data_IF_405110266736
#
_entry.id   IF_405110266736
#
_cell.length_a   1.000
_cell.length_b   1.000
_cell.length_c   1.000
_cell.angle_alpha   90.00
_cell.angle_beta   90.00
_cell.angle_gamma   90.00
#
_symmetry.space_group_name_H-M   'P 1'
#
loop_
_entity.id
_entity.type
_entity.pdbx_description
1 polymer ?
#
# COMPACT_ATOMS: atom_id res chain seq x y z
N UNK A 1 -24.83 6.68 -1.57
CA UNK A 1 -23.79 5.76 0.22
C UNK A 1 -22.77 6.51 0.79
N UNK A 2 -23.05 6.85 1.57
CA UNK A 2 -22.08 7.88 1.99
C UNK A 2 -20.51 7.31 2.38
N UNK A 3 -19.34 8.03 1.59
CA UNK A 3 -18.29 7.46 1.40
C UNK A 3 -17.56 7.01 3.21
N UNK A 4 -16.46 6.76 2.93
CA UNK A 4 -15.64 6.36 4.23
C UNK A 4 -14.66 8.16 4.22
N UNK A 5 -14.70 8.61 5.59
CA UNK A 5 -14.49 9.91 5.84
C UNK A 5 -12.67 9.98 4.97
N UNK A 6 -11.89 8.61 6.01
CA UNK A 6 -10.45 8.48 5.38
C UNK A 6 -10.62 7.76 4.11
N UNK A 7 -9.20 7.51 3.37
CA UNK A 7 -9.78 6.94 2.28
C UNK A 7 -9.02 5.98 2.76
N UNK A 8 -9.31 4.27 1.76
CA UNK A 8 -9.38 2.79 2.12
C UNK A 8 -8.21 2.78 1.51
N UNK A 9 -7.03 2.12 1.57
CA UNK A 9 -5.95 1.89 0.50
C UNK A 9 -5.71 0.73 0.53
N UNK A 10 -5.93 -0.04 -0.54
CA UNK A 10 -6.38 -1.40 -1.28
C UNK A 10 -5.08 -1.80 -1.63
N UNK A 11 -4.27 -2.93 -1.14
CA UNK A 11 -3.11 -3.65 -1.23
C UNK A 11 -3.64 -4.99 -1.82
N UNK A 12 -3.15 -5.09 -2.66
CA UNK A 12 -3.04 -6.55 -3.53
C UNK A 12 -1.90 -7.72 -2.96
N UNK A 13 -2.41 -8.83 -3.63
CA UNK A 13 -1.61 -9.90 -3.11
C UNK A 13 -0.42 -10.21 -3.94
N UNK A 14 0.13 -11.50 -3.71
CA UNK A 14 0.65 -12.07 -4.58
C UNK A 14 0.21 -12.40 -6.16
N UNK A 15 1.13 -12.20 -7.22
CA UNK A 15 0.63 -11.93 -8.82
C UNK A 15 -0.68 -11.27 -8.65
N UNK A 16 -0.53 -10.34 -7.96
CA UNK A 16 -1.61 -9.22 -8.24
C UNK A 16 -1.56 -7.92 -9.05
N UNK A 17 -2.07 -6.85 -9.06
CA UNK A 17 -1.93 -5.73 -9.80
C UNK A 17 -2.89 -4.47 -9.38
N UNK A 18 -2.75 -3.49 -9.19
CA UNK A 18 -3.28 -2.19 -9.14
C UNK A 18 -4.50 -1.99 -10.35
N UNK A 19 -4.57 -0.58 -10.73
CA UNK A 19 -5.56 -0.18 -11.80
C UNK A 19 -5.21 -0.54 -13.16
N UNK A 20 -3.44 0.36 -13.29
CA UNK A 20 -2.86 -0.40 -14.49
C UNK A 20 -1.37 0.19 -14.22
N UNK A 21 -0.40 -1.06 -14.92
CA UNK A 21 -0.68 -1.19 -16.15
C UNK A 21 -1.43 -2.65 -15.88
N UNK A 22 -2.63 -3.37 -16.03
CA UNK A 22 -2.27 -5.00 -16.04
C UNK A 22 -1.62 -5.48 -16.72
N UNK A 23 -1.47 -6.94 -16.57
CA UNK A 23 -1.10 -8.09 -17.02
C UNK A 23 -1.21 -7.65 -19.00
N UNK A 24 -0.60 -8.59 -19.91
CA UNK A 24 -0.73 -8.83 -21.22
C UNK A 24 -1.56 -7.24 -22.01
N UNK A 25 -0.79 -6.22 -21.52
CA UNK A 25 -0.67 -4.41 -22.57
C UNK A 25 -2.37 -4.66 -21.85
N UNK A 26 -2.41 -4.24 -20.58
CA UNK A 26 -4.01 -3.94 -20.12
C UNK A 26 -5.24 -4.75 -20.55
N UNK A 27 -4.87 -6.32 -20.91
CA UNK A 27 -5.67 -7.19 -21.47
C UNK A 27 -6.01 -7.99 -20.63
N UNK A 28 -5.16 -8.51 -19.39
CA UNK A 28 -5.58 -9.17 -18.01
C UNK A 28 -6.76 -8.55 -17.40
N UNK A 29 -7.29 -9.66 -17.03
CA UNK A 29 -8.27 -9.00 -15.54
C UNK A 29 -8.14 -8.24 -14.81
N UNK A 30 -9.32 -7.47 -13.94
CA UNK A 30 -9.18 -6.71 -12.93
C UNK A 30 -8.75 -7.41 -11.95
N UNK A 31 -7.82 -7.24 -10.88
CA UNK A 31 -7.38 -7.78 -9.72
C UNK A 31 -8.59 -7.70 -8.81
N UNK A 32 -8.93 -5.83 -8.58
CA UNK A 32 -9.81 -5.93 -8.16
C UNK A 32 -11.49 -5.44 -8.93
N UNK A 33 -12.39 -5.57 -8.71
CA UNK A 33 -13.59 -5.19 -9.14
C UNK A 33 -14.25 -3.32 -9.09
N UNK A 34 -12.80 -2.78 -9.78
CA UNK A 34 -13.22 -1.28 -9.65
C UNK A 34 -14.44 -0.40 -9.80
N UNK A 35 -15.38 -0.75 -10.55
CA UNK A 35 -16.35 0.38 -10.66
C UNK A 35 -17.14 -0.32 -9.38
N UNK A 36 -17.50 -1.43 -9.34
CA UNK A 36 -18.60 -1.85 -7.80
C UNK A 36 -17.53 -0.90 -6.27
N UNK A 37 -16.39 -0.93 -6.36
CA UNK A 37 -15.94 -0.37 -4.68
C UNK A 37 -15.93 1.04 -5.63
N UNK A 38 -15.79 1.82 -6.71
CA UNK A 38 -15.55 3.25 -6.73
C UNK A 38 -17.20 3.55 -6.63
N UNK A 39 -18.50 2.22 -6.75
CA UNK A 39 -19.56 2.59 -6.87
C UNK A 39 -19.92 2.92 -5.19
N UNK A 40 -19.47 2.14 -4.28
CA UNK A 40 -20.14 1.85 -3.18
C UNK A 40 -19.02 2.67 -1.92
N UNK A 41 -17.39 3.04 -2.05
CA UNK A 41 -16.46 3.69 -1.82
C UNK A 41 -15.45 4.63 -2.25
N UNK A 42 -15.84 6.03 -3.17
CA UNK A 42 -15.10 6.30 -4.57
C UNK A 42 -13.63 7.42 -3.71
N UNK A 43 -13.85 7.13 -2.29
CA UNK A 43 -12.65 7.88 -1.37
C UNK A 43 -12.13 6.28 -0.94
N UNK A 44 -11.26 5.85 -2.36
CA UNK A 44 -10.21 4.32 -2.27
C UNK A 44 -9.26 5.05 -3.07
N UNK A 45 -7.94 3.97 -2.53
CA UNK A 45 -7.03 4.51 -3.04
C UNK A 45 -6.17 3.24 -3.49
N UNK A 46 -6.05 2.63 -4.80
CA UNK A 46 -5.31 1.21 -4.85
C UNK A 46 -4.17 1.43 -5.40
N UNK A 47 -3.56 0.79 -4.44
CA UNK A 47 -1.70 0.80 -4.81
C UNK A 47 -1.37 -0.46 -5.90
N UNK A 48 -0.01 -0.42 -6.59
CA UNK A 48 0.17 -1.04 -7.51
C UNK A 48 1.76 -1.52 -6.38
N UNK A 49 1.69 -2.66 -6.27
CA UNK A 49 3.14 -3.34 -5.08
C UNK A 49 3.61 -4.51 -6.07
N UNK A 50 4.85 -4.25 -5.84
CA UNK A 50 5.58 -5.80 -6.13
C UNK A 50 4.65 -6.93 -6.17
N UNK A 51 4.21 -7.80 -7.10
CA UNK A 51 3.96 -9.04 -7.48
C UNK A 51 4.59 -10.18 -6.53
N UNK A 52 5.79 -10.04 -6.72
CA UNK A 52 6.75 -11.13 -5.81
C UNK A 52 7.37 -10.75 -5.12
N UNK A 53 7.59 -9.46 -4.60
CA UNK A 53 8.46 -9.06 -3.16
C UNK A 53 8.07 -9.20 -2.10
N UNK A 54 9.55 -8.59 -1.32
CA UNK A 54 8.97 -9.12 0.19
C UNK A 54 8.13 -8.07 0.54
N UNK A 55 7.42 -8.10 1.99
CA UNK A 55 6.50 -7.42 2.77
C UNK A 55 6.79 -6.35 2.79
N UNK A 56 8.15 -5.99 3.41
CA UNK A 56 9.03 -4.38 3.52
C UNK A 56 8.98 -3.89 2.56
N UNK A 57 9.81 -4.50 1.37
CA UNK A 57 9.72 -3.45 -0.17
C UNK A 57 8.09 -2.96 -0.01
N UNK A 58 7.11 -3.77 -0.36
CA UNK A 58 5.75 -3.73 -0.98
C UNK A 58 5.02 -2.39 0.01
N UNK A 59 5.61 -2.65 1.28
CA UNK A 59 5.03 -2.12 2.20
C UNK A 59 5.72 -0.30 2.03
N UNK A 60 6.84 -0.38 1.51
CA UNK A 60 7.44 0.99 1.11
C UNK A 60 6.99 1.80 -0.27
N UNK A 61 6.90 0.64 -1.16
CA UNK A 61 5.94 1.28 -1.87
C UNK A 61 4.37 1.48 -2.30
N UNK A 62 3.98 0.73 -0.95
CA UNK A 62 2.59 1.61 -1.03
C UNK A 62 2.52 2.91 -0.07
N UNK A 63 3.51 3.19 0.95
CA UNK A 63 3.64 4.44 1.36
C UNK A 63 3.72 5.46 0.78
N UNK A 64 4.81 5.17 -0.04
CA UNK A 64 5.46 6.09 -1.38
C UNK A 64 4.32 6.52 -2.73
N UNK A 65 3.22 5.55 -2.80
CA UNK A 65 2.29 6.08 -3.39
C UNK A 65 1.35 6.53 -3.00
N UNK A 66 0.88 6.83 -2.01
CA UNK A 66 -0.18 7.34 -0.84
C UNK A 66 0.20 8.79 -0.56
N UNK A 67 1.59 8.39 0.15
CA UNK A 67 2.80 10.20 0.46
C UNK A 67 3.10 10.71 -0.19
N UNK A 68 3.63 10.33 -1.22
CA UNK A 68 4.23 11.04 -2.71
C UNK A 68 6.06 10.47 -2.14
N UNK A 69 6.65 10.72 -2.94
CA UNK A 69 7.98 10.80 -3.53
C UNK A 69 9.13 9.57 -3.28
N UNK A 70 9.87 9.56 -3.69
CA UNK A 70 11.21 8.68 -4.23
C UNK A 70 10.76 7.42 -3.32
N UNK A 71 10.68 6.08 -3.59
CA UNK A 71 10.97 5.00 -3.08
C UNK A 71 11.94 4.81 -2.02
N UNK A 72 11.86 4.65 -0.68
CA UNK A 72 13.16 4.27 -0.19
C UNK A 72 12.76 3.08 0.59
N UNK A 73 13.62 2.29 0.36
CA UNK A 73 13.99 0.80 1.05
C UNK A 73 14.45 0.76 2.18
N UNK A 74 15.47 1.48 2.59
CA UNK A 74 16.10 1.65 3.57
C UNK A 74 17.60 1.31 3.38
N UNK A 75 18.56 1.74 4.07
CA UNK A 75 20.04 1.40 3.61
C UNK A 75 20.53 0.12 4.01
N UNK A 76 20.29 -0.28 5.14
CA UNK A 76 20.36 -1.33 6.05
C UNK A 76 20.01 -2.97 5.61
N UNK A 77 18.02 -2.56 5.15
CA UNK A 77 17.59 -3.55 4.60
C UNK A 77 17.98 -4.07 2.76
N UNK A 78 18.30 -2.43 2.15
CA UNK A 78 18.92 -2.97 0.97
C UNK A 78 20.21 -3.46 0.73
N UNK A 79 21.33 -2.94 2.11
CA UNK A 79 22.78 -3.90 1.73
C UNK A 79 22.60 -5.38 2.45
N UNK A 80 21.33 -5.66 3.16
CA UNK A 80 21.15 -7.11 3.76
C UNK A 80 20.77 -7.85 2.99
N UNK A 81 19.52 -7.32 1.68
CA UNK A 81 18.75 -8.51 1.05
C UNK A 81 19.97 -8.59 -0.45
N UNK A 82 20.43 -6.94 -0.47
CA UNK A 82 21.41 -7.19 -2.05
C UNK A 82 20.58 -6.69 -3.12
N UNK A 83 19.83 -5.39 -2.95
CA UNK A 83 19.01 -4.70 -4.12
C UNK A 83 19.01 -2.95 -3.95
N UNK A 84 18.84 -2.69 -5.22
CA UNK A 84 18.71 -1.35 -4.74
C UNK A 84 18.10 -0.49 -3.89
N UNK A 85 18.68 0.63 -3.17
CA UNK A 85 17.44 1.33 -2.11
C UNK A 85 16.68 1.87 -2.50
N UNK A 86 17.17 2.57 -3.61
CA UNK A 86 15.78 3.45 -4.11
C UNK A 86 14.84 3.45 -5.30
N UNK A 87 13.69 3.16 -5.63
CA UNK A 87 12.79 3.24 -6.63
C UNK A 87 12.58 4.45 -7.33
N UNK A 88 11.36 3.83 -7.64
CA UNK A 88 10.04 5.11 -8.66
C UNK A 88 9.62 6.00 -7.68
N UNK A 89 9.53 7.71 -8.41
CA UNK A 89 9.10 8.42 -7.56
C UNK A 89 7.75 8.24 -8.11
N UNK A 90 7.00 8.75 -7.16
CA UNK A 90 5.46 8.65 -7.03
C UNK A 90 4.91 10.29 -6.58
N UNK A 91 3.93 10.67 -7.45
CA UNK A 91 2.94 11.31 -6.75
C UNK A 91 2.00 11.53 -5.91
N UNK A 92 2.07 11.81 -4.39
CA UNK A 92 0.86 11.19 -3.93
C UNK A 92 -0.39 11.59 -3.60
N UNK A 93 -0.96 10.34 -3.87
CA UNK A 93 -2.56 9.96 -4.10
C UNK A 93 -3.14 10.42 -2.65
N UNK A 94 -2.84 10.75 -1.08
CA UNK A 94 -3.46 11.18 -0.17
C UNK A 94 -2.43 12.33 -0.02
N UNK A 95 -2.04 13.85 -0.45
CA UNK A 95 -1.09 14.71 0.05
C UNK A 95 -0.87 14.92 1.65
N UNK A 96 -2.15 15.02 2.36
CA UNK A 96 -2.63 15.41 3.19
C UNK A 96 -1.79 14.07 4.56
N UNK A 97 -2.24 13.16 4.26
CA UNK A 97 -1.89 11.89 4.97
C UNK A 97 -1.11 12.42 6.49
N UNK A 98 -1.63 12.03 7.61
CA UNK A 98 -1.16 12.56 8.87
C UNK A 98 -1.95 11.44 9.46
N UNK A 99 -2.03 11.78 10.96
CA UNK A 99 -2.36 11.19 12.25
C UNK A 99 -3.73 12.69 12.43
N UNK A 100 -3.91 13.39 11.66
CA UNK A 100 -5.48 14.48 11.65
C UNK A 100 -6.35 13.83 10.08
N UNK A 101 -5.12 12.92 9.29
CA UNK A 101 -5.94 12.61 7.84
C UNK A 101 -5.47 11.08 7.92
N UNK A 102 -6.12 10.16 8.54
CA UNK A 102 -5.31 9.23 8.54
C UNK A 102 -6.06 8.19 7.29
N UNK A 103 -5.93 6.79 7.44
CA UNK A 103 -6.20 6.08 6.26
C UNK A 103 -6.49 4.83 6.84
N UNK A 104 -7.36 4.23 6.40
CA UNK A 104 -7.43 2.46 6.12
C UNK A 104 -7.04 1.91 5.23
N UNK A 105 -6.13 1.01 6.07
CA UNK A 105 -5.74 -0.11 5.35
C UNK A 105 -6.43 -1.40 4.81
N UNK A 106 -6.97 -1.70 4.03
CA UNK A 106 -7.69 -3.21 3.55
C UNK A 106 -5.98 -4.27 2.46
N UNK A 107 -5.74 -5.16 2.57
CA UNK A 107 -5.31 -6.28 1.90
C UNK A 107 -6.00 -7.24 1.88
N UNK A 108 -5.75 -7.81 0.37
CA UNK A 108 -6.39 -9.42 -0.42
C UNK A 108 -5.06 -10.07 0.09
N UNK A 109 -5.26 -11.16 0.19
CA UNK A 109 -4.09 -12.18 0.30
C UNK A 109 -3.06 -11.86 0.84
N UNK A 110 -1.51 -11.64 0.27
CA UNK A 110 -0.49 -11.75 0.84
C UNK A 110 -0.77 -9.70 1.15
N UNK A 111 -1.20 -9.27 0.56
CA UNK A 111 -1.80 -7.72 0.99
C UNK A 111 -2.09 -7.31 2.00
N UNK A 112 -2.61 -8.82 3.10
CA UNK A 112 -2.54 -7.97 4.39
C UNK A 112 -1.28 -8.38 5.39
N UNK A 113 -0.60 -9.14 4.49
CA UNK A 113 0.58 -9.11 5.52
C UNK A 113 1.42 -7.97 5.51
N UNK A 114 1.52 -7.73 3.95
CA UNK A 114 2.21 -6.08 3.77
C UNK A 114 1.36 -5.36 4.27
N UNK A 115 -0.15 -5.12 4.56
CA UNK A 115 -0.50 -4.18 5.34
C UNK A 115 -0.22 -3.79 6.86
N UNK A 116 -0.26 -5.00 7.01
CA UNK A 116 0.65 -4.72 8.96
C UNK A 116 1.75 -4.63 8.82
N UNK A 117 2.93 -4.82 7.98
CA UNK A 117 4.28 -4.68 7.83
C UNK A 117 4.16 -3.09 7.87
N UNK A 118 3.75 -2.17 6.93
CA UNK A 118 3.38 -0.80 6.68
C UNK A 118 2.74 -0.14 8.06
N UNK A 119 2.30 -0.82 8.54
CA UNK A 119 1.58 -0.28 9.77
C UNK A 119 2.57 -0.53 11.04
N UNK A 120 4.05 -1.57 10.96
CA UNK A 120 4.88 -1.49 11.80
C UNK A 120 5.62 -0.55 11.37
N UNK A 121 5.85 -0.19 10.40
CA UNK A 121 7.08 0.94 9.63
C UNK A 121 6.35 2.20 9.70
N UNK A 122 5.12 2.47 9.93
CA UNK A 122 4.65 3.64 10.16
C UNK A 122 4.55 3.97 11.78
N UNK A 123 4.52 3.00 12.35
CA UNK A 123 4.44 3.12 14.11
C UNK A 123 6.05 3.59 14.75
N UNK A 124 6.97 2.97 13.80
CA UNK A 124 8.21 3.03 14.36
C UNK A 124 8.99 4.17 13.64
N UNK A 125 8.21 5.12 12.76
CA UNK A 125 8.30 6.29 12.07
C UNK A 125 9.83 6.02 11.40
N UNK A 126 9.78 4.88 10.25
CA UNK A 126 11.06 4.14 9.50
C UNK A 126 11.16 5.13 8.45
N UNK A 127 10.20 5.61 8.03
CA UNK A 127 9.96 7.01 7.15
C UNK A 127 11.16 8.18 7.40
N UNK A 128 11.18 8.41 8.55
CA UNK A 128 11.40 9.32 9.51
C UNK A 128 10.77 10.80 8.80
N UNK A 129 9.49 10.43 8.73
CA UNK A 129 8.60 12.10 8.46
C UNK A 129 7.51 12.51 9.75
N UNK A 130 7.68 11.40 10.80
CA UNK A 130 7.11 11.66 12.45
C UNK A 130 5.90 11.36 12.14
N UNK A 131 6.36 9.74 11.17
CA UNK A 131 4.97 9.02 11.35
C UNK A 131 4.68 8.09 12.53
N UNK A 132 3.80 7.83 12.87
CA UNK A 132 3.03 7.03 14.42
C UNK A 132 1.86 6.31 14.23
N UNK A 133 1.01 5.60 15.03
CA UNK A 133 0.19 5.03 15.08
C UNK A 133 -0.76 5.45 14.82
N UNK A 134 -1.31 6.61 14.66
CA UNK A 134 -2.27 6.98 14.57
C UNK A 134 -2.19 7.55 13.11
N UNK A 135 -1.83 7.21 12.15
CA UNK A 135 -1.79 7.37 10.64
C UNK A 135 -2.82 6.74 10.52
N UNK A 136 -2.80 5.32 10.75
CA UNK A 136 -3.65 4.61 10.50
C UNK A 136 -4.91 3.95 11.13
N UNK A 137 -6.27 3.90 10.68
CA UNK A 137 -7.32 3.91 11.07
C UNK A 137 -7.57 2.52 11.77
N UNK A 138 -7.71 1.70 10.99
CA UNK A 138 -7.47 0.28 10.68
C UNK A 138 -6.87 -0.76 9.84
N UNK A 139 -6.99 -1.58 9.83
CA UNK A 139 -6.60 -2.47 9.09
C UNK A 139 -7.45 -3.98 8.74
N UNK A 140 -7.81 -3.89 7.91
CA UNK A 140 -8.57 -4.99 7.36
C UNK A 140 -7.89 -6.12 6.32
N UNK A 141 -8.41 -7.61 6.81
CA UNK A 141 -7.34 -8.03 5.75
C UNK A 141 -8.61 -9.39 5.08
N UNK A 142 -8.36 -9.87 4.21
CA UNK A 142 -9.07 -10.51 2.90
C UNK A 142 -8.47 -11.98 2.73
N UNK A 143 -8.81 -13.06 3.42
CA UNK A 143 -8.02 -14.50 3.00
C UNK A 143 -6.37 -14.03 3.42
N UNK A 144 -6.23 -13.32 3.87
CA UNK A 144 -4.55 -13.48 4.02
C UNK A 144 -3.93 -14.39 4.87
N UNK A 145 -2.35 -14.84 4.50
CA UNK A 145 -2.12 -15.91 5.13
C UNK A 145 -1.32 -15.24 6.26
N UNK A 146 -1.94 -15.01 7.64
CA UNK A 146 -0.80 -14.25 8.55
C UNK A 146 -0.10 -15.29 8.89
N UNK A 147 -0.16 -16.64 9.16
CA UNK A 147 0.50 -17.97 10.21
C UNK A 147 1.08 -18.73 8.68
N UNK A 148 1.74 -17.85 7.61
CA UNK A 148 2.03 -19.21 6.05
C UNK A 148 0.41 -19.95 6.09
#
# INVERSE_FOLDING_TARGET
MNATRAPVVLIHGIFGWGVNPRPLFDLGPCYWPIDDINELNPNNIIVQVGPVSFDHDRACEAFYQVFGGRVDYGEEHSRQYGHSRYSRTYEAAHPTWSEENPVHLLGHSFGGTTALELYQLICHDFFGVGTNYKWVKSITTVVSPLTG
#
